data_IF_677839316440
#
_entry.id   IF_677839316440
#
_cell.length_a   1.000
_cell.length_b   1.000
_cell.length_c   1.000
_cell.angle_alpha   90.00
_cell.angle_beta   90.00
_cell.angle_gamma   90.00
#
_symmetry.space_group_name_H-M   'P 1'
#
loop_
_entity.id
_entity.type
_entity.pdbx_description
1 polymer ?
#
# COMPACT_ATOMS: atom_id res chain seq x y z
N UNK A 1 16.41 -7.53 -7.90
CA UNK A 1 15.60 -6.15 -7.30
C UNK A 1 14.80 -6.41 -5.61
N UNK A 2 15.03 -5.37 -5.56
CA UNK A 2 14.57 -5.46 -3.64
C UNK A 2 12.52 -5.18 -3.78
N UNK A 3 11.36 -6.19 -3.58
CA UNK A 3 10.64 -5.65 -3.20
C UNK A 3 9.86 -3.62 -3.12
N UNK A 4 9.49 -3.56 -3.47
CA UNK A 4 8.22 -2.84 -3.09
C UNK A 4 7.21 -3.11 -2.09
N UNK A 5 6.72 -1.97 -0.86
CA UNK A 5 5.35 -2.01 -0.59
C UNK A 5 4.21 -1.15 -1.59
N UNK A 6 2.92 -1.73 -1.71
CA UNK A 6 1.90 -0.89 -2.50
C UNK A 6 1.03 -0.52 -1.11
N UNK A 7 1.05 1.03 -0.96
CA UNK A 7 -0.16 1.19 -0.29
C UNK A 7 -1.23 1.89 -1.00
N UNK A 8 -2.59 2.36 0.15
CA UNK A 8 -3.82 2.21 -1.05
C UNK A 8 -3.23 4.07 -1.66
N UNK A 9 -3.21 4.38 -1.21
CA UNK A 9 -2.52 6.32 -1.69
C UNK A 9 -2.01 5.89 -3.53
N UNK A 10 -1.20 4.86 -3.81
CA UNK A 10 -0.54 4.83 -5.12
C UNK A 10 -2.02 4.17 -5.61
N UNK A 11 -2.45 3.19 -5.19
CA UNK A 11 -3.34 2.51 -6.19
C UNK A 11 -4.65 3.83 -6.47
N UNK A 12 -5.18 4.53 -5.77
CA UNK A 12 -6.02 5.20 -6.31
C UNK A 12 -5.14 6.72 -6.59
N UNK A 13 -3.87 7.16 -6.59
CA UNK A 13 -3.42 7.58 -7.39
C UNK A 13 -3.37 7.79 -8.41
N UNK A 14 -3.60 6.27 -8.75
CA UNK A 14 -2.67 5.79 -10.26
C UNK A 14 -4.51 5.46 -11.23
N UNK A 15 -5.53 5.47 -10.84
CA UNK A 15 -6.75 5.53 -10.74
C UNK A 15 -7.55 7.07 -11.11
N UNK A 16 -7.01 7.82 -10.23
CA UNK A 16 -7.74 9.11 -10.16
C UNK A 16 -7.00 10.14 -10.40
N UNK A 17 -7.23 10.85 -12.04
CA UNK A 17 -6.33 11.45 -12.92
C UNK A 17 -6.09 12.92 -12.05
N UNK A 18 -7.24 13.44 -11.38
CA UNK A 18 -6.66 14.77 -10.42
C UNK A 18 -6.33 14.60 -9.12
N UNK A 19 -5.84 13.22 -8.87
CA UNK A 19 -5.06 13.14 -7.62
C UNK A 19 -3.58 13.95 -7.79
N UNK A 20 -3.23 14.96 -6.92
CA UNK A 20 -1.93 14.96 -6.66
C UNK A 20 -0.88 14.27 -6.96
N UNK A 21 -0.66 13.31 -6.91
CA UNK A 21 0.15 12.31 -6.91
C UNK A 21 0.09 11.28 -8.29
N UNK A 22 -0.92 11.71 -9.36
CA UNK A 22 -1.49 10.63 -10.11
C UNK A 22 -0.03 10.73 -11.33
N UNK A 23 0.58 11.52 -11.79
CA UNK A 23 1.75 11.81 -12.73
C UNK A 23 2.53 10.73 -12.08
N UNK A 24 3.53 11.13 -10.54
CA UNK A 24 4.30 9.64 -10.06
C UNK A 24 3.88 8.78 -9.56
N UNK A 25 2.15 8.69 -9.59
CA UNK A 25 1.88 7.15 -9.51
C UNK A 25 2.00 6.10 -11.02
N UNK A 26 2.05 6.80 -12.13
CA UNK A 26 1.51 6.60 -13.47
C UNK A 26 3.19 6.60 -13.78
N UNK A 27 4.15 7.08 -13.73
CA UNK A 27 5.74 6.80 -13.92
C UNK A 27 6.16 5.53 -13.22
N UNK A 28 5.63 6.04 -11.77
CA UNK A 28 6.15 4.40 -11.12
C UNK A 28 5.78 3.38 -11.79
N UNK A 29 4.72 3.36 -12.11
CA UNK A 29 3.55 1.66 -12.74
C UNK A 29 4.57 1.63 -14.26
N UNK A 30 5.06 2.52 -15.11
CA UNK A 30 5.48 2.34 -15.97
C UNK A 30 7.19 1.68 -15.67
N UNK A 31 7.52 2.13 -14.59
CA UNK A 31 9.14 1.50 -14.36
C UNK A 31 8.97 -0.19 -13.79
N UNK A 32 8.03 0.19 -12.86
CA UNK A 32 7.47 -1.38 -12.12
C UNK A 32 6.94 -2.56 -13.20
N UNK A 33 6.88 -2.04 -13.99
CA UNK A 33 6.67 -2.93 -15.57
C UNK A 33 7.56 -2.93 -15.90
N UNK A 34 8.30 -2.06 -16.45
CA UNK A 34 9.64 -2.51 -17.45
C UNK A 34 10.77 -3.17 -16.75
N UNK A 35 10.88 -3.21 -15.51
CA UNK A 35 11.81 -3.59 -14.37
C UNK A 35 11.42 -4.83 -13.46
N UNK A 36 10.39 -5.25 -14.27
CA UNK A 36 10.07 -6.13 -13.38
C UNK A 36 9.92 -6.43 -12.27
N UNK A 37 9.62 -5.19 -11.35
CA UNK A 37 10.09 -5.35 -9.58
C UNK A 37 8.70 -5.76 -8.91
N UNK A 38 9.09 -6.49 -8.20
CA UNK A 38 7.91 -7.43 -7.14
C UNK A 38 7.19 -6.15 -6.69
N UNK A 39 6.46 -7.06 -6.53
CA UNK A 39 5.19 -5.93 -5.38
C UNK A 39 4.86 -6.68 -4.10
N UNK A 40 4.97 -6.01 -2.77
CA UNK A 40 3.84 -6.62 -1.76
C UNK A 40 3.04 -5.64 -1.06
N UNK A 41 1.56 -6.01 -0.90
CA UNK A 41 1.09 -5.25 0.00
C UNK A 41 -0.06 -6.16 0.97
N UNK A 42 -0.56 -5.98 1.68
CA UNK A 42 -1.74 -6.90 2.37
C UNK A 42 -3.29 -6.75 1.77
N UNK A 43 -3.85 -7.92 2.83
CA UNK A 43 -5.13 -8.22 2.38
C UNK A 43 -5.88 -6.72 3.51
N UNK A 44 -5.29 -6.23 4.06
CA UNK A 44 -5.82 -4.95 4.75
C UNK A 44 -5.85 -3.93 3.66
N UNK A 45 -4.93 -3.74 3.05
CA UNK A 45 -4.82 -2.41 2.17
C UNK A 45 -5.38 -2.81 1.26
N UNK A 46 -6.06 -3.67 0.33
CA UNK A 46 -7.04 -4.05 -0.49
C UNK A 46 -8.46 -3.77 -0.32
N UNK A 47 -8.65 -3.85 1.64
CA UNK A 47 -10.12 -3.86 1.78
C UNK A 47 -10.36 -2.49 1.69
N UNK A 48 -8.89 -1.10 2.76
CA UNK A 48 -8.99 0.33 2.01
C UNK A 48 -9.60 0.54 0.46
N UNK A 49 -8.36 -0.02 0.02
CA UNK A 49 -8.53 0.15 -1.71
C UNK A 49 -10.67 0.22 -1.97
N UNK A 50 -11.25 -0.53 -1.61
CA UNK A 50 -12.09 -0.95 -2.07
C UNK A 50 -13.45 -0.59 -1.35
N UNK A 51 -12.79 0.13 -0.11
CA UNK A 51 -13.91 1.18 0.69
C UNK A 51 -13.86 2.53 0.59
N UNK A 52 -12.77 2.64 -0.12
CA UNK A 52 -12.18 3.62 -0.90
C UNK A 52 -13.21 4.38 -2.15
N UNK A 53 -12.91 2.97 -2.87
CA UNK A 53 -13.74 2.85 -4.15
C UNK A 53 -14.99 2.33 -4.11
N UNK A 54 -15.97 2.88 -3.23
CA UNK A 54 -16.79 2.08 -3.22
C UNK A 54 -18.09 2.63 -3.74
N UNK A 55 -18.59 3.93 -3.79
CA UNK A 55 -19.84 4.48 -4.29
C UNK A 55 -19.95 4.04 -5.88
N UNK A 56 -21.29 4.51 -5.87
CA UNK A 56 -21.26 4.45 -7.44
C UNK A 56 -20.50 4.55 -8.42
N UNK A 57 -20.11 5.72 -8.47
CA UNK A 57 -19.61 6.06 -9.70
C UNK A 57 -18.10 5.77 -9.68
N UNK A 58 -17.47 5.24 -8.77
CA UNK A 58 -16.06 5.22 -8.84
C UNK A 58 -16.22 3.13 -8.78
N UNK A 59 -17.36 2.34 -8.32
CA UNK A 59 -17.55 1.00 -8.15
C UNK A 59 -16.55 0.12 -8.83
N UNK A 60 -17.20 0.45 -10.01
CA UNK A 60 -16.46 -0.27 -11.10
C UNK A 60 -14.91 -0.65 -11.61
N UNK A 61 -14.25 1.07 -11.41
CA UNK A 61 -13.13 1.32 -11.30
C UNK A 61 -12.43 0.01 -10.11
N UNK A 62 -12.86 0.47 -9.22
CA UNK A 62 -12.88 -0.42 -7.86
C UNK A 62 -12.54 -1.80 -7.94
N UNK A 63 -13.78 -1.92 -8.59
CA UNK A 63 -13.38 -3.79 -9.11
C UNK A 63 -12.40 -4.49 -10.00
N UNK A 64 -12.34 -3.39 -11.25
CA UNK A 64 -11.04 -3.72 -12.05
C UNK A 64 -9.77 -3.92 -11.56
N UNK A 65 -9.75 -2.66 -10.67
CA UNK A 65 -8.02 -2.26 -10.14
C UNK A 65 -8.14 -3.34 -8.71
N UNK A 66 -8.95 -4.13 -7.97
CA UNK A 66 -8.65 -5.11 -7.13
C UNK A 66 -8.79 -6.83 -8.15
N UNK A 67 -9.83 -6.55 -9.07
CA UNK A 67 -9.16 -8.09 -9.68
C UNK A 67 -7.98 -7.98 -10.17
N UNK A 68 -7.20 -6.47 -10.69
CA UNK A 68 -5.99 -6.90 -11.27
C UNK A 68 -4.65 -6.91 -10.23
N UNK A 69 -4.87 -6.60 -8.80
CA UNK A 69 -4.51 -6.92 -7.91
C UNK A 69 -4.04 -8.33 -7.34
N UNK A 70 -5.52 -8.74 -7.66
CA UNK A 70 -5.35 -10.30 -7.38
C UNK A 70 -4.64 -11.15 -8.34
N UNK A 71 -4.69 -11.00 -9.80
CA UNK A 71 -4.27 -11.94 -10.80
C UNK A 71 -2.71 -11.02 -11.00
N UNK A 72 -2.20 -10.41 -10.73
CA UNK A 72 -1.19 -9.63 -10.94
C UNK A 72 0.03 -11.05 -10.54
N UNK A 73 0.76 -11.82 -10.81
CA UNK A 73 1.72 -12.50 -11.05
C UNK A 73 3.06 -12.21 -9.88
N UNK A 74 3.69 -10.60 -10.44
CA UNK A 74 4.24 -10.21 -9.19
C UNK A 74 4.02 -9.34 -8.54
N UNK A 75 3.16 -9.61 -7.78
CA UNK A 75 2.05 -8.99 -6.63
C UNK A 75 1.98 -10.45 -5.64
N UNK A 76 2.67 -10.01 -4.20
CA UNK A 76 2.57 -11.09 -3.15
C UNK A 76 1.47 -9.81 -2.08
N UNK A 77 0.19 -10.73 -1.95
CA UNK A 77 -0.66 -10.50 -1.19
C UNK A 77 -0.67 -11.02 0.48
N UNK A 78 -0.23 -9.78 1.37
CA UNK A 78 -0.18 -11.06 2.73
C UNK A 78 -1.39 -10.88 2.93
N UNK A 79 -1.29 -12.22 3.59
CA UNK A 79 -2.89 -12.64 4.66
C UNK A 79 -3.07 -11.89 5.86
N UNK A 80 -4.38 -11.56 6.05
CA UNK A 80 -4.48 -10.43 7.31
C UNK A 80 -4.80 -11.59 8.02
N UNK A 81 -3.47 -12.03 9.17
CA UNK A 81 -3.68 -13.52 9.96
C UNK A 81 -4.15 -12.98 11.38
N UNK A 82 -4.63 -13.89 12.30
CA UNK A 82 -4.87 -13.19 13.94
C UNK A 82 -3.27 -12.85 14.33
N UNK A 83 -2.19 -13.77 14.26
CA UNK A 83 -1.03 -13.16 14.51
C UNK A 83 -0.41 -11.84 13.94
N UNK A 84 -0.43 -11.71 12.97
CA UNK A 84 -0.09 -10.13 11.92
C UNK A 84 -1.11 -9.25 12.83
N UNK A 85 -2.34 -9.20 13.15
CA UNK A 85 -3.56 -8.48 13.57
C UNK A 85 -2.94 -7.85 15.01
N UNK A 86 -2.35 -9.08 15.53
CA UNK A 86 -1.84 -9.13 16.62
C UNK A 86 -0.66 -8.25 17.35
N UNK A 87 0.08 -8.43 16.58
CA UNK A 87 1.57 -7.55 16.12
C UNK A 87 1.36 -5.99 16.02
N UNK A 88 0.57 -5.96 14.80
CA UNK A 88 -0.26 -4.77 14.55
C UNK A 88 -0.53 -3.87 15.54
N UNK A 89 -1.41 -4.58 16.08
CA UNK A 89 -2.26 -4.23 16.81
C UNK A 89 -1.60 -3.32 18.49
N UNK A 90 0.04 -4.35 18.77
CA UNK A 90 1.15 -3.91 19.87
C UNK A 90 1.67 -3.18 19.56
N UNK A 91 2.11 -2.99 18.31
CA UNK A 91 3.12 -1.58 17.63
C UNK A 91 2.30 -0.57 17.56
N UNK A 92 0.57 -0.19 17.18
CA UNK A 92 -0.36 0.51 16.98
C UNK A 92 -0.57 1.02 18.95
N UNK A 93 -0.87 0.25 19.99
CA UNK A 93 -0.67 0.44 21.52
C UNK A 93 0.49 0.70 21.67
N UNK A 94 2.10 0.83 21.60
CA UNK A 94 2.90 0.95 21.71
C UNK A 94 3.38 2.61 20.93
N UNK A 95 2.82 3.09 20.40
CA UNK A 95 3.08 4.18 19.96
C UNK A 95 2.03 5.24 20.02
N UNK A 96 1.68 5.69 21.29
CA UNK A 96 0.86 6.71 21.61
C UNK A 96 1.13 7.87 21.10
N UNK A 97 2.12 8.22 20.58
CA UNK A 97 2.82 8.90 20.17
C UNK A 97 2.53 9.69 19.19
N UNK A 98 1.97 8.47 18.17
CA UNK A 98 1.90 8.76 16.58
C UNK A 98 0.41 8.51 16.32
N UNK A 99 -0.12 8.68 15.10
CA UNK A 99 -1.57 9.27 14.70
C UNK A 99 -1.43 8.38 13.48
N UNK A 100 -0.43 6.80 13.52
CA UNK A 100 -1.23 5.65 12.79
C UNK A 100 -1.76 4.74 13.10
N UNK A 101 -2.94 4.25 12.18
CA UNK A 101 -3.66 3.39 11.94
C UNK A 101 -3.14 2.22 12.19
N UNK A 102 -4.36 1.20 12.87
CA UNK A 102 -3.98 -0.07 12.32
C UNK A 102 -3.39 -0.44 11.46
N UNK A 103 -4.22 0.07 10.03
CA UNK A 103 -3.78 -0.78 8.80
C UNK A 103 -1.96 -0.03 8.88
N UNK A 104 -2.00 1.10 9.00
CA UNK A 104 -0.52 1.64 8.99
C UNK A 104 0.37 0.53 9.17
N UNK A 105 0.00 0.39 10.84
CA UNK A 105 0.72 -0.66 11.40
C UNK A 105 0.95 -2.07 10.90
N UNK A 106 0.02 -2.42 10.19
CA UNK A 106 -0.33 -4.37 9.38
C UNK A 106 0.83 -3.89 8.70
N UNK A 107 1.21 -2.73 7.72
CA UNK A 107 2.09 -2.55 6.52
C UNK A 107 3.49 -2.52 7.30
N UNK A 108 3.31 -1.53 8.41
CA UNK A 108 4.95 -2.03 8.87
C UNK A 108 5.42 -2.98 9.44
N UNK A 109 4.38 -3.78 9.86
CA UNK A 109 4.65 -5.15 10.67
C UNK A 109 5.14 -5.91 9.59
N UNK A 110 5.13 -5.82 8.28
CA UNK A 110 4.68 -6.51 7.30
C UNK A 110 6.25 -6.22 6.56
N UNK A 111 6.86 -4.55 6.51
CA UNK A 111 7.73 -4.25 5.73
C UNK A 111 8.82 -4.63 6.70
N UNK A 112 8.38 -4.47 7.80
CA UNK A 112 9.66 -4.56 8.81
C UNK A 112 10.48 -5.83 8.61
N UNK A 113 9.16 -7.08 8.46
CA UNK A 113 9.57 -8.50 9.03
C UNK A 113 10.14 -9.10 7.46
N UNK A 114 10.35 -8.62 6.35
CA UNK A 114 10.14 -8.91 4.97
C UNK A 114 11.55 -7.85 3.95
N UNK A 115 12.04 -6.72 5.34
CA UNK A 115 13.42 -6.01 4.87
C UNK A 115 12.67 -5.24 3.54
N UNK A 116 11.60 -4.71 3.83
CA UNK A 116 11.44 -3.89 2.62
C UNK A 116 11.72 -2.60 3.23
N UNK A 117 12.34 -2.01 2.74
CA UNK A 117 12.56 -0.30 2.82
C UNK A 117 11.81 0.91 2.20
N UNK A 118 11.23 0.71 1.21
CA UNK A 118 10.59 1.58 0.98
C UNK A 118 9.14 0.76 0.07
N UNK A 119 8.00 2.24 -0.05
CA UNK A 119 6.30 2.19 -0.11
C UNK A 119 6.10 2.62 -1.35
N UNK A 120 5.40 2.84 -2.16
CA UNK A 120 4.66 3.19 -3.23
C UNK A 120 3.82 3.76 -2.13
N UNK A 121 3.59 5.28 -1.67
CA UNK A 121 3.01 5.98 -0.66
C UNK A 121 3.22 6.83 -0.94
N UNK A 122 2.26 8.50 -0.31
CA UNK A 122 2.72 9.38 -0.19
C UNK A 122 2.25 10.22 1.09
N UNK A 123 2.18 9.01 2.32
CA UNK A 123 1.88 8.83 3.70
C UNK A 123 3.06 9.44 4.44
N UNK A 124 3.15 10.19 5.03
CA UNK A 124 4.10 10.60 6.00
C UNK A 124 4.57 9.81 6.96
N UNK A 125 2.76 8.84 7.35
CA UNK A 125 3.64 7.87 8.50
C UNK A 125 4.70 7.18 8.09
N UNK A 126 4.89 6.58 6.51
CA UNK A 126 5.98 5.68 6.46
C UNK A 126 7.41 6.24 6.75
N UNK A 127 7.59 7.33 7.02
CA UNK A 127 8.52 8.27 6.64
C UNK A 127 8.75 8.24 8.25
N UNK A 128 7.58 8.86 9.53
CA UNK A 128 7.97 8.27 10.62
C UNK A 128 8.28 7.23 11.27
N UNK A 129 7.95 6.22 10.39
CA UNK A 129 8.12 4.87 10.87
C UNK A 129 9.72 4.27 10.34
N UNK A 130 10.02 5.01 9.51
CA UNK A 130 11.72 4.98 9.26
C UNK A 130 11.96 4.08 7.62
N UNK A 131 10.42 4.09 6.84
CA UNK A 131 10.53 3.80 5.37
C UNK A 131 10.41 5.22 4.76
N UNK A 132 11.10 5.09 3.01
CA UNK A 132 11.07 5.49 2.03
C UNK A 132 9.53 5.66 2.05
N UNK A 133 9.24 7.42 1.82
CA UNK A 133 7.94 7.12 0.88
C UNK A 133 7.90 7.98 -0.19
N UNK A 134 8.01 6.66 -1.56
CA UNK A 134 8.41 7.06 -2.95
C UNK A 134 7.36 8.53 -3.58
N UNK A 135 6.36 8.45 -3.39
CA UNK A 135 5.57 9.22 -3.83
C UNK A 135 6.12 10.81 -3.37
N UNK A 136 6.48 10.63 -2.54
CA UNK A 136 6.68 12.36 -1.90
C UNK A 136 8.25 12.69 -2.03
N UNK A 137 9.17 11.72 -3.06
CA UNK A 137 10.19 11.98 -3.52
C UNK A 137 10.25 12.70 -4.97
#
# INVERSE_FOLDING_TARGET
>A
MNELFLDTSFSIGLVSPRDQIHEKAITWAKKIEESKIPLVTTRAILLEIGNALSKLRFRQVGIGLLENLENDSDMTIVSLTDKLYKKAFELFRNRPDKEWGVVDCISFVVMTERNIEAALTSDKHYEQAGFRALLKE
#
